data_IF_650269644328
#
_entry.id   IF_650269644328
#
_cell.length_a   1.000
_cell.length_b   1.000
_cell.length_c   1.000
_cell.angle_alpha   90.00
_cell.angle_beta   90.00
_cell.angle_gamma   90.00
#
_symmetry.space_group_name_H-M   'P 1'
#
loop_
_entity.id
_entity.type
_entity.pdbx_description
1 polymer ?
#
# COMPACT_ATOMS: atom_id res chain seq x y z
N UNK A 1 -11.29 4.92 4.21
CA UNK A 1 -10.11 5.30 4.35
C UNK A 1 -9.67 5.39 5.68
N UNK A 2 -10.27 5.40 6.99
CA UNK A 2 -10.05 5.64 7.94
C UNK A 2 -9.75 4.06 8.39
N UNK A 3 -10.86 3.16 8.20
CA UNK A 3 -10.39 1.85 8.06
C UNK A 3 -9.39 0.99 8.16
N UNK A 4 -8.91 1.35 6.58
CA UNK A 4 -7.21 1.07 6.19
C UNK A 4 -6.39 1.89 6.56
N UNK A 5 -6.24 3.08 6.96
CA UNK A 5 -5.34 3.38 8.23
C UNK A 5 -5.27 2.72 9.64
N UNK A 6 -5.89 2.32 10.07
CA UNK A 6 -6.55 1.44 11.23
C UNK A 6 -5.58 0.27 10.86
N UNK A 7 -6.32 -0.64 10.36
CA UNK A 7 -5.77 -2.12 9.54
C UNK A 7 -4.49 -2.00 8.95
N UNK A 8 -3.98 -1.11 8.25
CA UNK A 8 -2.85 -1.25 7.67
C UNK A 8 -1.75 -1.34 8.42
N UNK A 9 -1.42 -0.78 9.34
CA UNK A 9 -0.92 -0.55 10.40
C UNK A 9 -0.77 -1.88 11.48
N UNK A 10 -1.54 -2.15 11.44
CA UNK A 10 -1.45 -3.65 12.36
C UNK A 10 -0.72 -4.45 11.95
N UNK A 11 -0.40 -5.12 13.25
CA UNK A 11 0.37 -6.76 12.98
C UNK A 11 0.09 -7.08 14.30
N UNK A 12 -0.12 -8.75 14.15
CA UNK A 12 -0.46 -9.56 15.55
C UNK A 12 0.89 -10.61 15.44
N UNK A 13 1.49 -10.32 16.87
CA UNK A 13 2.69 -11.31 17.17
C UNK A 13 1.92 -12.65 17.34
N UNK A 14 3.11 -13.54 17.36
CA UNK A 14 2.57 -15.01 17.40
C UNK A 14 3.33 -15.37 18.83
N UNK A 15 3.10 -14.90 19.87
CA UNK A 15 3.20 -15.57 21.12
C UNK A 15 2.05 -15.74 21.95
N UNK A 16 1.25 -14.31 21.56
CA UNK A 16 0.16 -13.87 22.74
C UNK A 16 -1.07 -13.57 21.36
N UNK A 17 -0.45 -13.41 20.62
CA UNK A 17 -1.83 -12.50 19.41
C UNK A 17 -1.93 -11.33 19.98
N UNK A 18 -0.89 -10.62 20.40
CA UNK A 18 -0.71 -9.48 20.94
C UNK A 18 -1.10 -8.49 19.57
N UNK A 19 -1.93 -7.06 19.77
CA UNK A 19 -2.19 -5.97 18.53
C UNK A 19 -0.71 -5.43 18.73
N UNK A 20 0.19 -5.64 17.27
CA UNK A 20 0.96 -4.15 17.60
C UNK A 20 0.98 -3.17 16.30
N UNK A 21 0.56 -1.79 16.67
CA UNK A 21 0.39 -1.11 15.55
C UNK A 21 1.97 -0.60 15.24
N UNK A 22 2.23 -0.75 13.93
CA UNK A 22 3.36 -0.11 13.89
C UNK A 22 3.72 0.93 12.83
N UNK A 23 4.42 1.93 13.67
CA UNK A 23 4.66 3.24 12.83
C UNK A 23 4.77 2.94 11.21
N UNK A 24 4.36 4.28 10.48
CA UNK A 24 4.50 4.02 8.87
C UNK A 24 6.06 4.29 8.99
N UNK A 25 7.11 3.74 8.19
CA UNK A 25 8.28 4.51 7.95
C UNK A 25 8.43 5.44 7.24
N UNK A 26 9.35 6.42 7.59
CA UNK A 26 9.35 7.92 6.73
C UNK A 26 9.55 7.75 5.07
N UNK A 27 9.94 6.50 4.50
CA UNK A 27 9.49 6.29 3.31
C UNK A 27 8.28 6.35 2.50
N UNK A 28 7.53 5.47 3.02
CA UNK A 28 6.20 4.80 3.17
C UNK A 28 5.09 6.89 3.18
N UNK A 29 5.28 7.72 3.97
CA UNK A 29 5.00 8.98 3.98
C UNK A 29 5.28 9.55 2.57
N UNK A 30 6.52 9.55 2.29
CA UNK A 30 6.87 9.95 1.22
C UNK A 30 6.26 9.38 0.07
N UNK A 31 5.79 8.29 0.15
CA UNK A 31 5.19 7.82 -0.97
C UNK A 31 3.78 7.69 -1.01
N UNK A 32 3.52 8.33 -0.17
CA UNK A 32 2.14 8.86 0.19
C UNK A 32 1.94 9.98 -0.35
N UNK A 33 2.85 10.91 -0.37
CA UNK A 33 2.91 12.14 -0.78
C UNK A 33 2.45 11.97 -2.20
N UNK A 34 3.75 11.36 -3.09
CA UNK A 34 3.78 10.98 -4.10
C UNK A 34 2.71 10.63 -4.85
N UNK A 35 1.79 9.33 -4.21
CA UNK A 35 0.47 9.16 -4.26
C UNK A 35 -0.42 10.14 -4.45
N UNK A 36 -0.67 10.74 -3.52
CA UNK A 36 -1.52 11.90 -3.49
C UNK A 36 -1.14 12.96 -4.88
N UNK A 37 0.11 13.02 -5.04
CA UNK A 37 0.65 14.55 -6.13
C UNK A 37 -0.13 13.54 -7.56
N UNK A 38 -0.12 12.21 -7.44
CA UNK A 38 -0.51 11.38 -8.90
C UNK A 38 -2.18 11.58 -8.95
N UNK A 39 -2.81 11.64 -8.00
CA UNK A 39 -4.23 11.37 -7.55
C UNK A 39 -4.98 12.99 -8.27
N UNK A 40 -4.35 14.10 -7.91
CA UNK A 40 -4.22 15.09 -8.53
C UNK A 40 -4.14 15.18 -9.76
N UNK A 41 -2.89 14.80 -10.44
CA UNK A 41 -2.38 14.71 -11.59
C UNK A 41 -3.66 14.07 -12.70
N UNK A 42 -4.26 12.61 -11.82
CA UNK A 42 -4.84 12.30 -12.94
C UNK A 42 -6.21 12.19 -12.51
N UNK A 43 -6.47 13.19 -11.92
CA UNK A 43 -8.01 14.16 -11.67
C UNK A 43 -8.73 12.83 -10.97
N UNK A 44 -8.18 12.60 -10.33
CA UNK A 44 -9.45 11.32 -9.45
C UNK A 44 -9.81 12.45 -8.26
N UNK A 45 -8.53 13.52 -7.76
CA UNK A 45 -9.30 14.02 -6.55
C UNK A 45 -9.16 15.47 -7.46
N UNK A 46 -10.05 16.78 -7.63
CA UNK A 46 -9.73 17.68 -7.94
C UNK A 46 -10.40 18.80 -6.73
N UNK A 47 -9.81 20.06 -6.76
CA UNK A 47 -9.60 20.80 -5.57
C UNK A 47 -10.75 21.76 -5.94
N UNK A 48 -11.19 21.92 -7.08
CA UNK A 48 -12.68 22.97 -7.40
C UNK A 48 -13.85 22.17 -6.85
N UNK A 49 -14.10 20.78 -7.02
CA UNK A 49 -15.16 20.07 -6.66
C UNK A 49 -15.28 19.82 -5.46
N UNK A 50 -13.72 19.49 -4.72
CA UNK A 50 -14.29 19.29 -3.37
C UNK A 50 -14.26 20.25 -2.23
N UNK A 51 -13.51 21.19 -2.39
CA UNK A 51 -13.56 22.55 -1.67
C UNK A 51 -14.13 23.65 -2.25
N UNK A 52 -15.15 24.09 -1.72
CA UNK A 52 -15.77 25.49 -2.48
C UNK A 52 -16.54 26.03 -1.20
N UNK A 53 -16.34 27.76 -1.58
CA UNK A 53 -16.84 28.69 -0.28
C UNK A 53 -18.99 28.45 -0.24
N UNK A 54 -19.32 27.80 -1.48
CA UNK A 54 -20.63 27.56 -1.58
C UNK A 54 -21.17 26.24 -0.64
N UNK A 55 -20.03 26.10 -0.46
CA UNK A 55 -20.31 24.60 0.72
C UNK A 55 -20.19 24.88 1.96
N UNK A 56 -21.13 23.86 2.99
CA UNK A 56 -21.62 24.33 4.16
C UNK A 56 -19.95 23.87 5.11
N UNK A 57 -19.50 25.06 5.82
CA UNK A 57 -18.41 24.71 6.92
C UNK A 57 -18.65 23.06 7.07
N UNK A 58 -19.90 22.43 7.76
CA UNK A 58 -19.25 20.42 7.96
C UNK A 58 -19.03 19.79 6.82
N UNK A 59 -19.71 20.55 5.46
CA UNK A 59 -19.15 19.53 4.01
C UNK A 59 -17.63 19.81 3.82
N UNK A 60 -17.25 20.85 4.05
CA UNK A 60 -15.48 21.06 3.47
C UNK A 60 -14.78 20.52 4.71
N UNK A 61 -15.36 20.53 6.01
CA UNK A 61 -14.76 19.66 7.08
C UNK A 61 -14.52 18.08 7.00
N UNK A 62 -15.85 17.53 6.82
CA UNK A 62 -16.02 16.10 6.03
C UNK A 62 -15.38 15.99 5.04
N UNK A 63 -14.87 16.69 3.45
CA UNK A 63 -13.92 16.05 2.39
C UNK A 63 -12.53 16.88 3.43
N UNK A 64 -12.49 17.61 3.59
CA UNK A 64 -11.05 17.51 4.73
C UNK A 64 -10.60 16.42 5.68
N UNK A 65 -11.71 15.82 6.45
CA UNK A 65 -11.76 14.70 7.24
C UNK A 65 -11.29 13.51 5.87
N UNK A 66 -11.89 13.17 4.46
CA UNK A 66 -11.72 12.23 3.70
C UNK A 66 -10.20 12.35 2.90
N UNK A 67 -9.48 13.62 2.40
CA UNK A 67 -8.56 13.84 2.30
C UNK A 67 -7.43 13.36 3.25
N UNK A 68 -7.17 13.64 5.08
CA UNK A 68 -6.71 13.43 5.68
C UNK A 68 -6.56 11.84 5.88
N UNK A 69 -7.65 11.23 6.29
CA UNK A 69 -7.77 9.64 5.87
C UNK A 69 -6.96 9.27 4.88
N UNK A 70 -7.52 9.78 4.14
CA UNK A 70 -6.76 9.32 2.35
C UNK A 70 -5.53 8.97 2.52
N UNK A 71 -5.00 9.93 3.08
CA UNK A 71 -3.25 10.67 3.13
C UNK A 71 -3.02 9.31 3.80
N UNK A 72 -3.39 9.47 5.10
CA UNK A 72 -3.23 8.23 6.23
C UNK A 72 -3.04 6.73 6.16
N UNK A 73 -3.75 6.56 5.36
CA UNK A 73 -4.50 4.93 4.52
C UNK A 73 -3.34 4.80 3.17
N UNK A 74 -2.90 6.01 2.81
CA UNK A 74 -1.91 5.63 1.69
C UNK A 74 -0.75 5.12 2.55
N UNK A 75 0.07 5.85 3.02
CA UNK A 75 0.79 5.63 3.63
C UNK A 75 1.18 4.36 4.62
N UNK A 76 -0.36 3.53 5.14
CA UNK A 76 -0.31 2.90 6.00
C UNK A 76 -0.38 1.12 4.93
N UNK A 77 -0.96 1.30 3.70
CA UNK A 77 -0.84 1.05 2.25
C UNK A 77 0.90 0.55 2.28
N UNK A 78 1.12 1.54 2.07
CA UNK A 78 3.21 1.50 1.51
C UNK A 78 3.33 0.70 2.82
N UNK A 79 3.16 1.05 4.17
CA UNK A 79 3.64 0.37 5.17
C UNK A 79 3.44 -1.18 5.29
N UNK A 80 2.17 -1.55 4.90
CA UNK A 80 1.96 -2.86 4.60
C UNK A 80 2.84 -3.44 3.60
N UNK A 81 3.01 -3.09 2.31
CA UNK A 81 3.37 -3.60 1.29
C UNK A 81 4.50 -3.58 1.15
N UNK A 82 5.10 -2.33 2.10
CA UNK A 82 7.04 -2.59 2.22
C UNK A 82 7.06 -3.65 3.37
N UNK A 83 8.49 -4.70 2.94
CA UNK A 83 8.82 -5.98 4.01
C UNK A 83 9.29 -5.01 5.28
N UNK A 84 9.28 -5.54 6.57
CA UNK A 84 9.68 -4.40 7.35
C UNK A 84 11.11 -4.10 7.79
N UNK A 85 11.87 -4.85 7.19
CA UNK A 85 13.70 -4.74 7.36
C UNK A 85 14.21 -5.13 6.21
N UNK A 86 15.39 -5.17 6.14
CA UNK A 86 16.46 -5.84 5.37
C UNK A 86 16.66 -5.51 4.20
N UNK A 87 17.21 -6.26 3.25
CA UNK A 87 17.46 -6.11 1.81
C UNK A 87 16.14 -5.89 0.94
N UNK A 88 14.96 -6.99 1.10
CA UNK A 88 13.77 -7.04 0.63
C UNK A 88 12.93 -5.67 0.86
N UNK A 89 12.88 -4.84 1.88
CA UNK A 89 12.79 -3.49 2.07
C UNK A 89 13.29 -2.69 0.80
N UNK A 90 14.70 -2.36 0.60
CA UNK A 90 15.39 -1.30 0.16
C UNK A 90 14.80 -1.84 -1.33
N UNK A 91 15.07 -2.91 -1.73
CA UNK A 91 14.72 -3.31 -3.10
C UNK A 91 13.35 -3.15 -3.81
N UNK A 92 12.07 -3.34 -2.92
CA UNK A 92 10.70 -3.05 -2.96
C UNK A 92 10.38 -1.68 -2.84
N UNK A 93 11.08 -0.55 -1.93
CA UNK A 93 10.97 0.80 -1.78
C UNK A 93 11.71 1.13 -3.01
N UNK A 94 12.64 0.91 -3.44
CA UNK A 94 13.54 1.85 -4.51
C UNK A 94 11.86 1.38 -5.90
N UNK A 95 11.97 -0.05 -6.31
CA UNK A 95 10.54 -0.13 -7.12
C UNK A 95 9.66 0.69 -7.07
N UNK A 96 8.94 1.05 -5.96
CA UNK A 96 7.85 1.64 -5.96
C UNK A 96 8.35 3.13 -6.05
N UNK A 97 9.56 3.34 -5.75
CA UNK A 97 9.88 5.03 -6.03
C UNK A 97 10.02 5.36 -7.14
N UNK A 98 10.97 4.28 -8.14
CA UNK A 98 11.25 4.56 -9.59
C UNK A 98 10.00 4.46 -10.23
N UNK A 99 8.56 3.54 -10.16
CA UNK A 99 7.54 3.23 -10.40
C UNK A 99 6.42 4.66 -9.82
N UNK A 100 6.72 5.22 -8.97
CA UNK A 100 5.48 6.32 -8.75
C UNK A 100 6.56 7.79 -8.77
N UNK A 101 7.71 7.91 -8.99
CA UNK A 101 8.54 9.14 -9.86
C UNK A 101 8.63 8.48 -11.51
N UNK A 102 8.15 7.64 -12.14
CA UNK A 102 7.81 7.36 -13.69
C UNK A 102 6.24 8.21 -14.02
N UNK A 103 5.35 7.83 -12.99
CA UNK A 103 4.20 7.96 -13.17
C UNK A 103 3.66 9.72 -12.92
N UNK A 104 4.45 10.14 -12.11
CA UNK A 104 4.29 11.24 -12.01
C UNK A 104 4.69 12.09 -13.31
N UNK A 105 5.36 11.79 -13.87
CA UNK A 105 5.65 12.34 -14.81
C UNK A 105 4.48 12.67 -16.42
N UNK A 106 4.04 10.95 -16.44
CA UNK A 106 3.30 10.05 -17.38
C UNK A 106 2.07 10.68 -17.75
N UNK A 107 1.47 11.00 -18.70
CA UNK A 107 -0.55 11.52 -18.87
C UNK A 107 -0.89 10.02 -18.68
N UNK A 108 -1.49 10.10 -17.07
CA UNK A 108 -2.55 8.96 -16.48
C UNK A 108 -3.37 9.89 -16.62
N UNK A 109 -4.72 9.06 -17.40
CA UNK A 109 -6.02 8.91 -16.90
C UNK A 109 -6.60 8.22 -15.96
N UNK A 110 -7.00 8.10 -15.17
CA UNK A 110 -8.03 8.08 -13.61
C UNK A 110 -7.80 6.35 -13.67
N UNK A 111 -8.65 6.09 -14.67
CA UNK A 111 -8.93 4.69 -15.10
C UNK A 111 -7.48 3.56 -15.23
N UNK A 112 -6.37 4.12 -15.81
CA UNK A 112 -5.31 3.61 -15.85
C UNK A 112 -4.71 3.77 -14.62
N UNK A 113 -4.53 5.06 -14.13
CA UNK A 113 -4.10 4.84 -12.64
C UNK A 113 -4.48 3.76 -11.71
N UNK A 114 -5.91 3.69 -11.58
CA UNK A 114 -6.69 3.14 -10.53
C UNK A 114 -6.17 1.34 -10.76
N UNK A 115 -6.04 1.12 -12.56
CA UNK A 115 -5.53 -0.19 -12.74
C UNK A 115 -4.24 -0.56 -12.52
N UNK A 116 -3.78 0.73 -12.83
CA UNK A 116 -1.99 0.33 -12.70
C UNK A 116 -1.33 0.20 -11.31
N UNK A 117 -2.23 1.10 -10.49
CA UNK A 117 -2.01 1.00 -9.13
C UNK A 117 -2.47 -0.50 -8.50
N UNK A 118 -3.33 -0.86 -8.93
CA UNK A 118 -4.01 -2.08 -8.48
C UNK A 118 -2.99 -3.06 -9.01
N UNK A 119 -2.81 -2.99 -9.74
CA UNK A 119 -1.48 -4.10 -10.40
C UNK A 119 -0.22 -3.83 -9.71
N UNK A 120 0.45 -2.82 -9.59
CA UNK A 120 0.90 -2.70 -8.50
C UNK A 120 1.22 -2.74 -7.19
N UNK A 121 0.43 -2.75 -6.49
CA UNK A 121 -0.46 -3.09 -5.07
C UNK A 121 -0.90 -4.69 -4.46
N UNK A 122 -0.92 -5.44 -5.38
CA UNK A 122 -1.33 -6.36 -5.56
C UNK A 122 -0.13 -7.78 -6.02
N UNK A 123 1.10 -7.28 -7.09
CA UNK A 123 1.86 -7.89 -7.13
C UNK A 123 2.78 -7.79 -6.03
N UNK A 124 3.20 -6.16 -5.37
CA UNK A 124 3.85 -6.23 -4.19
C UNK A 124 3.57 -6.51 -2.99
N UNK A 125 1.98 -7.38 -2.99
CA UNK A 125 1.74 -7.91 -1.53
C UNK A 125 1.62 -9.31 -2.49
N UNK A 126 2.01 -9.68 -3.36
CA UNK A 126 2.21 -11.52 -3.90
C UNK A 126 3.93 -11.62 -3.54
N UNK A 127 4.22 -10.46 -4.06
CA UNK A 127 5.61 -10.93 -3.60
C UNK A 127 6.49 -10.69 -2.10
N UNK A 128 5.48 -10.51 -1.39
CA UNK A 128 5.59 -9.88 0.23
C UNK A 128 5.01 -11.04 0.68
N UNK A 129 3.94 -11.69 0.40
CA UNK A 129 3.41 -13.15 1.33
C UNK A 129 3.34 -14.43 0.31
N UNK A 130 3.88 -14.59 -0.95
CA UNK A 130 3.62 -15.50 -1.80
C UNK A 130 5.81 -15.66 -1.80
N UNK A 131 5.98 -14.81 -2.72
CA UNK A 131 7.12 -14.82 -2.79
C UNK A 131 8.63 -14.98 -1.78
N UNK A 132 8.51 -14.08 -0.72
CA UNK A 132 8.99 -14.08 0.78
C UNK A 132 8.47 -15.24 1.44
N UNK A 133 7.54 -15.53 1.84
CA UNK A 133 6.91 -16.40 2.65
C UNK A 133 7.70 -17.84 1.89
N UNK A 134 7.52 -18.32 0.76
CA UNK A 134 8.35 -19.38 0.43
C UNK A 134 9.50 -19.84 0.55
N UNK A 135 10.38 -18.39 0.66
CA UNK A 135 11.76 -18.63 0.26
C UNK A 135 12.28 -18.58 2.11
N UNK A 136 11.37 -18.32 3.14
CA UNK A 136 11.42 -18.04 4.63
C UNK A 136 10.55 -19.93 5.00
N UNK A 137 10.24 -20.42 4.37
CA UNK A 137 10.02 -21.78 5.05
C UNK A 137 11.24 -22.11 4.95
N UNK A 138 11.98 -22.78 5.63
CA UNK A 138 12.91 -23.60 6.24
C UNK A 138 12.21 -24.87 6.76
N UNK A 139 12.77 -25.97 6.10
CA UNK A 139 12.28 -27.50 6.57
C UNK A 139 13.03 -27.54 8.30
N UNK A 140 11.90 -27.96 9.14
CA UNK A 140 12.14 -28.65 10.32
C UNK A 140 13.79 -29.31 10.70
N UNK A 141 14.96 -28.51 11.19
CA UNK A 141 16.34 -29.22 11.36
C UNK A 141 17.35 -28.09 12.04
N UNK A 142 18.05 -28.77 12.50
CA UNK A 142 19.23 -28.35 13.12
C UNK A 142 20.24 -27.62 12.84
N UNK A 143 20.19 -26.16 13.26
CA UNK A 143 21.60 -24.92 12.29
C UNK A 143 22.48 -25.39 11.93
N UNK A 144 23.26 -26.90 12.21
CA UNK A 144 24.63 -27.16 11.48
C UNK A 144 24.39 -27.67 10.07
N UNK A 145 22.75 -28.87 10.46
CA UNK A 145 22.75 -29.35 9.57
C UNK A 145 22.07 -28.53 8.22
N UNK A 146 21.53 -27.22 8.12
CA UNK A 146 21.19 -26.33 7.50
C UNK A 146 22.31 -25.75 6.54
N UNK A 147 23.28 -25.23 7.50
CA UNK A 147 24.39 -24.56 6.71
C UNK A 147 25.09 -25.99 5.84
N UNK A 148 25.32 -26.98 5.65
CA UNK A 148 25.93 -28.24 5.03
C UNK A 148 25.37 -28.26 4.44
N UNK A 149 23.31 -28.13 4.08
CA UNK A 149 22.83 -28.81 3.07
C UNK A 149 22.34 -27.81 2.03
N UNK A 150 22.50 -26.34 2.18
CA UNK A 150 22.05 -24.86 1.82
C UNK A 150 22.90 -23.82 2.20
N UNK A 151 24.40 -23.62 1.92
CA UNK A 151 25.27 -22.35 2.58
C UNK A 151 24.37 -21.17 1.68
N UNK A 152 23.88 -21.24 0.38
CA UNK A 152 23.04 -20.09 0.04
C UNK A 152 22.09 -19.50 0.59
N UNK A 153 20.96 -20.27 1.31
CA UNK A 153 19.82 -20.08 1.99
C UNK A 153 20.20 -19.38 3.15
N UNK A 154 20.55 -20.01 4.21
CA UNK A 154 21.34 -19.35 5.70
C UNK A 154 21.74 -18.03 5.25
N UNK A 155 22.76 -17.83 4.03
CA UNK A 155 23.25 -16.35 3.97
C UNK A 155 21.81 -15.18 3.42
N UNK A 156 21.25 -15.80 2.60
CA UNK A 156 19.85 -15.23 2.16
C UNK A 156 19.12 -14.87 3.62
N UNK A 157 18.79 -15.82 4.45
CA UNK A 157 18.16 -15.79 5.53
C UNK A 157 18.64 -14.58 6.92
N UNK A 158 19.78 -14.81 6.47
CA UNK A 158 20.61 -13.95 7.75
C UNK A 158 20.36 -12.35 6.91
N UNK A 159 20.83 -12.44 5.26
CA UNK A 159 20.39 -10.91 4.52
C UNK A 159 18.78 -10.47 4.87
N UNK A 160 18.06 -11.03 4.82
CA UNK A 160 16.53 -10.92 4.75
C UNK A 160 16.39 -10.47 6.41
N UNK A 161 16.35 -11.34 7.24
CA UNK A 161 16.33 -10.97 9.03
C UNK A 161 14.67 -10.20 9.29
N UNK A 162 13.96 -10.64 8.58
CA UNK A 162 12.21 -10.52 8.50
C UNK A 162 12.04 -10.92 9.79
N UNK A 163 11.24 -9.92 10.63
CA UNK A 163 10.41 -10.18 11.96
C UNK A 163 8.70 -11.33 11.46
N UNK A 164 8.68 -12.16 12.05
CA UNK A 164 7.50 -12.95 11.79
C UNK A 164 6.36 -12.27 12.62
N UNK A 165 5.48 -12.41 12.09
CA UNK A 165 4.16 -12.18 12.23
C UNK A 165 3.24 -13.36 11.70
N UNK A 166 2.26 -13.23 13.12
CA UNK A 166 1.14 -14.13 13.36
C UNK A 166 0.72 -14.35 11.55
N UNK A 167 -0.16 -15.34 11.11
CA UNK A 167 -0.37 -15.02 9.55
C UNK A 167 -1.54 -14.40 9.72
N UNK A 168 -2.16 -13.79 10.24
CA UNK A 168 -3.34 -13.17 11.01
C UNK A 168 -3.08 -11.71 10.25
N UNK A 169 -1.65 -10.99 10.73
CA UNK A 169 -1.65 -10.38 10.03
C UNK A 169 -1.85 -9.95 8.13
N UNK A 170 -1.21 -11.22 7.59
CA UNK A 170 -1.22 -10.78 6.10
C UNK A 170 -2.72 -11.01 5.85
N UNK A 171 -4.13 -11.91 6.46
CA UNK A 171 -5.15 -11.68 6.39
C UNK A 171 -5.97 -9.35 6.43
N UNK A 172 -5.41 -9.39 7.37
CA UNK A 172 -5.80 -7.86 7.67
C UNK A 172 -5.08 -7.34 7.10
N UNK A 173 -3.99 -6.71 5.98
CA UNK A 173 -3.19 -6.44 5.61
C UNK A 173 -4.52 -6.28 3.64
N UNK A 174 -4.25 -7.77 3.70
CA UNK A 174 -5.16 -8.37 2.48
C UNK A 174 -6.68 -7.05 2.45
N UNK A 175 -7.33 -7.72 3.33
CA UNK A 175 -8.83 -6.24 3.00
C UNK A 175 -8.39 -5.16 3.46
N UNK A 176 -7.35 -4.58 4.34
CA UNK A 176 -6.65 -3.02 4.25
C UNK A 176 -6.64 -2.39 2.71
N UNK A 177 -5.63 -3.06 1.89
CA UNK A 177 -5.54 -3.06 0.37
C UNK A 177 -6.98 -3.19 -0.42
N UNK A 178 -7.47 -4.67 0.02
CA UNK A 178 -8.78 -4.50 -0.62
C UNK A 178 -9.77 -3.20 -0.74
N UNK A 179 -10.23 -2.62 0.55
CA UNK A 179 -10.37 -1.80 0.98
C UNK A 179 -10.23 -0.50 0.71
N UNK A 180 -9.06 -0.42 0.39
CA UNK A 180 -8.26 0.77 -0.16
C UNK A 180 -8.57 1.00 -1.46
N UNK A 181 -8.52 0.09 -2.21
CA UNK A 181 -8.80 -0.08 -4.07
C UNK A 181 -10.42 0.30 -3.99
N UNK A 182 -10.76 -0.47 -3.44
CA UNK A 182 -12.64 -0.39 -3.55
C UNK A 182 -12.81 0.98 -2.98
N UNK A 183 -12.60 1.94 -1.91
CA UNK A 183 -12.63 3.48 -1.61
C UNK A 183 -12.25 4.03 -2.44
N UNK A 184 -10.61 4.03 -3.47
CA UNK A 184 -10.63 4.93 -4.29
C UNK A 184 -11.40 4.76 -5.61
N UNK A 185 -11.66 3.58 -6.24
CA UNK A 185 -12.87 3.43 -6.80
C UNK A 185 -14.42 3.91 -7.07
N UNK A 186 -14.86 4.11 -5.45
CA UNK A 186 -16.27 5.12 -5.11
C UNK A 186 -15.32 6.34 -5.11
N UNK A 187 -14.18 7.16 -4.99
CA UNK A 187 -13.96 8.29 -4.92
C UNK A 187 -13.23 9.03 -6.62
N UNK A 188 -13.73 7.99 -7.67
CA UNK A 188 -13.58 8.36 -9.25
C UNK A 188 -14.44 9.09 -9.61
N UNK A 189 -13.91 10.48 -10.22
CA UNK A 189 -15.64 11.05 -10.58
C UNK A 189 -15.86 10.48 -12.08
N UNK A 190 -17.23 10.54 -11.72
CA UNK A 190 -18.61 10.05 -12.52
C UNK A 190 -17.61 10.57 -14.39
N UNK A 191 -18.00 9.97 -15.36
CA UNK A 191 -17.26 10.17 -16.58
C UNK A 191 -18.34 11.59 -16.83
N UNK A 192 -18.03 12.66 -17.24
CA UNK A 192 -19.45 13.52 -17.86
C UNK A 192 -20.07 12.82 -18.95
N UNK A 193 -21.63 12.81 -18.60
CA UNK A 193 -22.47 12.35 -19.08
C UNK A 193 -22.49 13.03 -20.67
N UNK A 194 -22.13 11.79 -21.51
CA UNK A 194 -22.11 12.22 -22.63
C UNK A 194 -23.22 12.19 -23.26
N UNK A 195 -23.69 13.89 -23.47
CA UNK A 195 -24.94 14.36 -24.30
C UNK A 195 -24.87 13.66 -25.45
N UNK A 196 -25.58 12.65 -26.24
CA UNK A 196 -26.22 12.25 -26.60
C UNK A 196 -27.16 13.12 -27.14
N UNK A 197 -26.84 14.33 -28.06
CA UNK A 197 -27.81 15.02 -28.50
C UNK A 197 -27.36 15.26 -29.83
N UNK A 198 -27.85 14.35 -30.89
CA UNK A 198 -28.16 14.53 -32.10
C UNK A 198 -27.08 14.05 -32.85
N UNK A 199 -28.41 13.19 -34.14
CA UNK A 199 -28.57 13.20 -35.18
C UNK A 199 -30.22 13.05 -35.32
#
# INVERSE_FOLDING_TARGET
>A
FLLVAMLGGLRIGIQNSEFIFLRPALISLVFAVALIALFFRAKLIDFDGWFSEDYSALRNTANGAVFLTLFAASAQVFNSLLPEQGLPFWVVAFCFFWTLWNNLFADFDTRKLLRSLGALFGFAFVAKYLVLANFVSAEEGSWLYRVWQNPGQEAITYLLDLPRFAPATGYLQFFALLFYLVGLFFLSPKPPETNVQKA
#
